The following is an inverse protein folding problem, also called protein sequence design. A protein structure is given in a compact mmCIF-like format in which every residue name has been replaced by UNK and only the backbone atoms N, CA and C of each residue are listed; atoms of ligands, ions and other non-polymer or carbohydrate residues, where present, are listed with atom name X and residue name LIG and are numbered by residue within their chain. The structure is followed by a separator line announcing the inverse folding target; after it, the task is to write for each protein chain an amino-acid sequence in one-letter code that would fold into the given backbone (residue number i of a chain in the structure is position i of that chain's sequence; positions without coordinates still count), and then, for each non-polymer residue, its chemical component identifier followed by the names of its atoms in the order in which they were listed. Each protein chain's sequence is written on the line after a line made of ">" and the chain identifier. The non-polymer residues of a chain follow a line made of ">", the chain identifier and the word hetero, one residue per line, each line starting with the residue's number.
data_IF_912102972000
#
_entry.id   IF_912102972000
#
_cell.length_a   1.000
_cell.length_b   1.000
_cell.length_c   1.000
_cell.angle_alpha   90.00
_cell.angle_beta   90.00
_cell.angle_gamma   90.00
#
_symmetry.space_group_name_H-M   'P 1'
#
loop_
_entity.id
_entity.type
_entity.pdbx_description
1 polymer ?
#
# COMPACT_ATOMS: atom_id res chain seq x y z
N UNK A 1 -14.52 -9.23 10.74
CA UNK A 1 -13.08 -8.73 10.46
C UNK A 1 -12.45 -9.98 10.29
N UNK A 2 -11.59 -10.08 11.67
CA UNK A 2 -10.67 -11.56 11.22
C UNK A 2 -11.03 -12.83 10.48
N UNK A 3 -12.21 -12.74 11.01
CA UNK A 3 -13.10 -14.35 10.06
C UNK A 3 -12.76 -14.47 8.73
N UNK A 4 -13.06 -12.88 8.10
CA UNK A 4 -13.59 -12.69 7.10
C UNK A 4 -12.09 -12.80 5.99
N UNK A 5 -10.99 -12.35 6.91
CA UNK A 5 -9.71 -12.41 6.54
C UNK A 5 -9.14 -13.61 6.12
N UNK A 6 -9.40 -14.62 7.45
CA UNK A 6 -8.89 -16.30 7.68
C UNK A 6 -10.19 -16.92 6.60
N UNK A 7 -10.91 -16.52 6.50
CA UNK A 7 -12.06 -17.07 4.95
C UNK A 7 -11.62 -16.68 3.61
N UNK A 8 -10.76 -15.85 3.44
CA UNK A 8 -10.00 -15.30 2.29
C UNK A 8 -11.11 -14.37 1.33
N UNK A 9 -11.55 -13.41 2.74
CA UNK A 9 -11.90 -12.28 1.75
C UNK A 9 -11.27 -11.28 1.45
N UNK A 10 -11.37 -10.85 0.02
CA UNK A 10 -10.35 -9.99 -0.69
C UNK A 10 -10.41 -8.59 0.34
N UNK A 11 -9.62 -7.76 0.75
CA UNK A 11 -9.41 -6.60 1.61
C UNK A 11 -8.42 -6.03 0.98
N UNK A 12 -8.99 -4.32 0.52
CA UNK A 12 -7.60 -3.68 0.08
C UNK A 12 -8.08 -1.77 0.65
N UNK A 13 -7.38 -1.87 1.68
CA UNK A 13 -7.51 -0.98 2.58
C UNK A 13 -5.97 0.32 1.97
N UNK A 14 -6.44 1.65 1.55
CA UNK A 14 -5.79 2.74 1.10
C UNK A 14 -5.28 3.65 2.16
N UNK A 15 -4.32 4.54 2.44
CA UNK A 15 -4.41 5.72 3.47
C UNK A 15 -4.54 5.19 4.86
N UNK A 16 -4.18 6.21 5.64
CA UNK A 16 -4.60 5.73 6.96
C UNK A 16 -5.05 5.01 7.25
N UNK A 17 -5.86 4.14 6.64
CA UNK A 17 -6.96 3.03 6.80
C UNK A 17 -6.32 1.97 7.41
N UNK A 18 -5.28 1.59 6.71
CA UNK A 18 -4.14 0.56 7.19
C UNK A 18 -3.54 0.73 8.83
N UNK A 19 -3.61 1.62 9.32
CA UNK A 19 -3.35 1.68 10.58
C UNK A 19 -4.08 1.48 11.98
N UNK A 20 -5.76 1.40 11.35
CA UNK A 20 -6.78 0.99 12.20
C UNK A 20 -6.88 -0.70 12.15
N UNK A 21 -6.13 -1.26 11.78
CA UNK A 21 -5.80 -2.86 11.75
C UNK A 21 -4.85 -2.98 12.45
N UNK A 22 -3.37 -2.24 12.84
CA UNK A 22 -2.71 -2.57 13.71
C UNK A 22 -2.70 -2.32 15.27
N UNK A 23 -1.73 -2.56 16.18
CA UNK A 23 -1.89 -2.46 17.62
C UNK A 23 -2.10 -1.08 18.08
N UNK A 24 -1.54 0.33 18.07
CA UNK A 24 -2.00 1.17 17.87
C UNK A 24 -1.38 2.40 17.19
N UNK A 25 -1.99 4.01 17.30
CA UNK A 25 -1.50 4.94 16.68
C UNK A 25 -0.92 5.72 18.12
N UNK A 26 0.53 6.24 18.06
CA UNK A 26 1.08 7.28 19.39
C UNK A 26 1.04 8.68 18.46
N UNK A 27 0.39 9.65 19.53
CA UNK A 27 -0.07 11.07 18.98
C UNK A 27 1.79 11.43 19.55
N UNK A 28 1.89 12.85 19.29
CA UNK A 28 3.28 13.62 19.62
C UNK A 28 3.31 13.62 21.29
N UNK A 29 2.34 14.05 21.81
CA UNK A 29 2.85 13.95 23.28
C UNK A 29 2.55 12.47 23.71
N UNK A 30 2.91 11.11 23.10
CA UNK A 30 3.29 9.97 23.60
C UNK A 30 1.65 9.14 23.90
N UNK A 31 0.51 9.77 23.87
CA UNK A 31 -0.55 9.17 23.75
C UNK A 31 -1.02 8.36 23.03
N UNK A 32 -1.68 7.28 23.16
CA UNK A 32 -2.01 6.33 22.20
C UNK A 32 -3.28 5.93 22.02
N UNK A 33 -4.05 5.89 20.73
CA UNK A 33 -5.33 5.47 20.06
C UNK A 33 -4.96 4.25 20.07
N UNK A 34 -5.59 2.64 20.48
CA UNK A 34 -5.49 1.74 20.38
C UNK A 34 -6.64 1.55 18.98
N UNK A 35 -5.76 0.58 18.71
CA UNK A 35 -6.63 -0.10 17.02
C UNK A 35 -6.85 -1.44 17.31
N UNK A 36 -7.31 -1.94 16.19
CA UNK A 36 -7.72 -3.65 16.09
C UNK A 36 -7.11 -4.70 16.58
N UNK A 37 -5.88 -3.94 16.82
CA UNK A 37 -4.44 -5.52 17.22
C UNK A 37 -4.07 -6.54 15.93
N UNK A 38 -4.75 -6.51 14.97
CA UNK A 38 -4.88 -7.88 13.80
C UNK A 38 -3.52 -8.09 13.44
N UNK A 39 -3.19 -6.94 13.53
CA UNK A 39 -1.14 -7.01 12.87
C UNK A 39 -0.21 -6.35 14.12
N UNK A 40 0.62 -6.64 13.63
CA UNK A 40 1.57 -6.40 14.54
C UNK A 40 2.36 -5.01 14.19
N UNK A 41 2.08 -3.84 14.14
CA UNK A 41 2.28 -2.43 13.57
C UNK A 41 1.49 -1.58 14.03
N UNK A 42 2.44 -0.44 14.32
CA UNK A 42 2.19 1.03 15.12
C UNK A 42 2.43 2.12 14.31
N UNK A 43 1.65 3.14 14.23
CA UNK A 43 1.73 4.17 13.62
C UNK A 43 2.57 5.25 14.66
N UNK A 44 3.25 6.06 13.88
CA UNK A 44 3.65 7.69 15.08
C UNK A 44 3.40 8.64 13.75
N UNK A 45 2.42 9.32 14.56
CA UNK A 45 2.14 10.47 14.26
C UNK A 45 2.61 11.62 14.47
N UNK A 46 2.66 12.58 13.46
CA UNK A 46 3.71 14.39 12.97
C UNK A 46 2.81 14.62 12.57
N UNK A 47 2.01 15.91 13.33
CA UNK A 47 1.03 16.53 12.63
C UNK A 47 1.99 17.90 11.81
N UNK A 48 2.78 18.28 12.34
CA UNK A 48 3.76 19.22 12.27
C UNK A 48 4.14 19.17 10.62
N UNK A 49 4.11 17.84 10.31
CA UNK A 49 5.07 17.24 9.50
C UNK A 49 4.35 16.40 8.42
N UNK A 50 3.76 16.66 7.15
CA UNK A 50 3.08 15.97 6.18
C UNK A 50 4.19 15.56 5.22
N UNK A 51 4.38 14.24 5.11
CA UNK A 51 5.09 13.55 4.31
C UNK A 51 3.85 13.38 2.96
N UNK A 52 5.05 13.53 1.81
CA UNK A 52 4.47 13.67 0.36
C UNK A 52 5.63 12.95 -0.21
N UNK A 53 5.55 11.73 -0.81
CA UNK A 53 6.41 10.49 -1.51
C UNK A 53 5.81 10.07 -2.97
N UNK A 54 5.67 10.49 -4.25
CA UNK A 54 6.24 9.36 -5.09
C UNK A 54 6.72 8.17 -4.52
N UNK A 55 6.21 6.75 -4.99
CA UNK A 55 6.20 5.39 -4.42
C UNK A 55 6.48 4.69 -6.15
N UNK A 56 7.36 3.95 -5.93
CA UNK A 56 7.82 2.67 -6.68
C UNK A 56 8.22 1.58 -6.07
N UNK A 57 7.72 0.42 -6.19
CA UNK A 57 8.18 -0.66 -5.90
C UNK A 57 7.50 -1.80 -6.96
N UNK A 58 7.79 -3.58 -6.36
CA UNK A 58 7.34 -4.11 -6.82
C UNK A 58 6.15 -5.38 -6.05
N UNK A 59 5.51 -5.58 -7.43
CA UNK A 59 4.40 -7.17 -6.66
C UNK A 59 4.66 -8.00 -7.54
N UNK A 60 5.09 -9.25 -6.97
CA UNK A 60 4.30 -10.25 -8.37
C UNK A 60 5.21 -10.14 -9.56
N UNK A 61 6.44 -10.07 -9.27
CA UNK A 61 7.53 -8.88 -10.76
C UNK A 61 6.89 -7.82 -11.53
N UNK A 62 5.98 -7.31 -11.12
CA UNK A 62 5.29 -5.85 -11.67
C UNK A 62 5.64 -4.65 -10.51
N UNK A 63 6.09 -3.47 -11.33
CA UNK A 63 6.21 -2.47 -10.76
C UNK A 63 5.19 -1.87 -10.16
N UNK A 64 5.17 -1.44 -9.16
CA UNK A 64 3.95 -0.20 -8.30
C UNK A 64 4.29 0.71 -7.98
N UNK A 65 3.34 1.19 -8.82
CA UNK A 65 3.80 3.36 -8.70
C UNK A 65 2.38 4.10 -8.37
N UNK A 66 2.82 4.58 -7.25
CA UNK A 66 1.73 5.19 -6.21
C UNK A 66 2.73 6.58 -5.63
N UNK A 67 1.55 7.39 -4.92
CA UNK A 67 1.71 8.76 -4.08
C UNK A 67 1.20 8.09 -2.95
N UNK A 68 1.86 8.88 -1.82
CA UNK A 68 1.33 8.64 -0.67
C UNK A 68 1.55 10.43 0.12
N UNK A 69 0.22 10.56 0.98
CA UNK A 69 0.38 11.81 1.89
C UNK A 69 -0.40 11.56 3.09
N UNK A 70 0.73 11.58 4.19
CA UNK A 70 0.47 11.27 5.30
C UNK A 70 1.11 11.98 6.29
N UNK A 71 0.35 12.36 7.69
CA UNK A 71 1.17 12.71 9.03
C UNK A 71 1.86 11.33 9.73
N UNK A 72 1.61 10.25 9.53
CA UNK A 72 1.65 9.04 10.27
C UNK A 72 3.00 7.95 9.39
N UNK A 73 3.79 7.90 10.32
CA UNK A 73 4.61 6.49 9.92
C UNK A 73 4.23 5.26 10.51
N UNK A 74 4.00 3.60 9.35
CA UNK A 74 4.36 2.83 10.26
C UNK A 74 5.29 2.06 10.33
N UNK A 75 5.53 1.04 11.72
CA UNK A 75 6.11 0.42 11.92
C UNK A 75 5.99 -0.95 12.34
N UNK A 76 6.95 -1.69 12.03
CA UNK A 76 6.50 -3.32 12.30
C UNK A 76 7.87 -3.68 13.01
N UNK A 77 8.04 -4.84 13.71
CA UNK A 77 8.70 -5.63 14.04
C UNK A 77 9.14 -6.75 13.24
N UNK A 78 7.84 -7.21 11.84
CA UNK A 78 8.22 -8.35 11.36
C UNK A 78 7.76 -7.92 9.58
N UNK A 79 8.62 -7.64 8.83
CA UNK A 79 8.46 -6.87 7.70
C UNK A 79 8.56 -8.68 6.87
N UNK A 80 7.98 -9.73 7.32
CA UNK A 80 8.13 -11.28 6.37
C UNK A 80 6.42 -11.07 5.76
N UNK A 81 5.55 -9.58 6.27
CA UNK A 81 4.47 -9.14 5.64
C UNK A 81 4.22 -8.10 4.75
N UNK A 82 5.50 -7.74 4.28
CA UNK A 82 5.25 -6.66 3.27
C UNK A 82 5.06 -6.74 1.78
N UNK A 83 3.96 -5.73 1.72
CA UNK A 83 3.14 -5.72 0.74
C UNK A 83 3.57 -5.56 -0.49
N UNK A 84 4.73 -4.69 -0.98
CA UNK A 84 5.52 -3.84 -1.92
C UNK A 84 6.88 -3.85 -1.74
N UNK A 85 7.62 -4.15 -2.74
CA UNK A 85 8.99 -4.19 -2.27
C UNK A 85 9.68 -2.99 -2.89
N UNK A 86 10.07 -1.83 -1.48
CA UNK A 86 10.43 -0.25 -2.30
C UNK A 86 11.58 -0.58 -3.12
N UNK A 87 11.67 0.04 -4.84
CA UNK A 87 12.85 0.64 -5.41
C UNK A 87 13.07 1.94 -5.01
N UNK A 88 11.89 3.02 -4.92
CA UNK A 88 12.05 4.14 -4.78
C UNK A 88 11.08 4.79 -3.81
N UNK A 89 11.66 6.04 -2.99
CA UNK A 89 10.54 6.88 -2.46
C UNK A 89 10.50 6.15 -0.91
N UNK A 90 9.41 6.09 -0.38
CA UNK A 90 9.47 5.75 0.96
C UNK A 90 8.67 4.70 1.62
N UNK A 91 8.79 3.62 2.43
CA UNK A 91 8.19 2.57 2.10
C UNK A 91 6.74 2.88 3.76
N UNK A 92 6.22 1.74 4.27
CA UNK A 92 5.92 2.02 5.72
C UNK A 92 6.47 3.46 6.41
N UNK A 93 7.79 3.71 6.91
CA UNK A 93 8.43 4.61 6.69
C UNK A 93 9.76 4.92 6.17
N UNK A 94 11.04 5.67 6.96
CA UNK A 94 11.88 6.09 5.86
C UNK A 94 13.36 4.99 5.88
N UNK A 95 12.60 3.91 6.59
CA UNK A 95 13.66 2.84 6.86
C UNK A 95 13.50 1.02 6.70
N UNK A 96 11.91 1.35 6.47
CA UNK A 96 11.66 0.62 5.63
C UNK A 96 11.82 -0.07 4.28
N UNK A 97 11.69 -1.49 4.09
CA UNK A 97 11.78 -2.35 2.72
C UNK A 97 11.19 -2.52 2.06
N UNK A 98 9.56 -2.37 2.30
CA UNK A 98 8.54 -2.87 2.21
C UNK A 98 7.51 -1.49 1.82
N UNK A 99 6.53 -1.09 1.31
CA UNK A 99 5.08 -0.25 1.48
C UNK A 99 4.35 -1.31 1.85
N UNK A 100 3.37 -1.17 3.07
CA UNK A 100 2.13 -1.60 2.79
C UNK A 100 2.41 -3.37 3.56
N UNK A 101 1.56 -4.08 4.27
CA UNK A 101 1.29 -4.88 4.84
C UNK A 101 0.41 -5.99 3.98
N UNK A 102 0.29 -7.37 3.79
CA UNK A 102 -0.07 -8.38 2.79
C UNK A 102 -0.15 -9.61 3.91
N UNK A 103 -1.92 -9.50 4.58
CA UNK A 103 -1.71 -11.07 4.95
C UNK A 103 -2.94 -11.94 4.38
N UNK A 104 -2.61 -13.10 3.98
CA UNK A 104 -3.88 -13.84 3.30
C UNK A 104 -4.13 -12.83 2.15
N UNK A 105 -5.81 -13.05 2.13
CA UNK A 105 -5.98 -11.64 0.54
C UNK A 105 -6.37 -9.97 1.56
N UNK A 106 -5.76 -10.00 2.67
CA UNK A 106 -5.56 -8.69 3.39
C UNK A 106 -4.31 -7.60 2.81
N UNK A 107 -4.83 -6.75 2.02
CA UNK A 107 -4.16 -6.00 1.47
C UNK A 107 -4.25 -4.48 2.05
N UNK A 108 -3.15 -3.59 2.88
CA UNK A 108 -3.12 -2.68 3.41
C UNK A 108 -1.97 -1.33 3.18
N UNK A 109 -2.45 -0.87 2.73
CA UNK A 109 -0.98 0.36 1.92
C UNK A 109 -1.25 1.83 1.95
N UNK A 110 -0.20 2.73 2.45
CA UNK A 110 -0.44 4.11 2.74
C UNK A 110 -0.54 5.00 1.03
N UNK A 111 -0.34 3.71 0.02
CA UNK A 111 -0.67 4.28 -1.32
C UNK A 111 -1.76 4.82 -1.42
N UNK A 112 -1.80 6.26 -2.02
CA UNK A 112 -3.36 6.62 -2.85
C UNK A 112 -3.43 6.88 -3.83
N UNK A 113 -4.51 7.56 -4.19
CA UNK A 113 -4.98 7.75 -5.90
C UNK A 113 -3.77 7.69 -6.58
N UNK A 114 -5.42 6.77 -7.53
CA UNK A 114 -5.87 5.88 -7.52
C UNK A 114 -5.26 4.31 -7.84
N UNK A 115 -5.02 3.82 -6.79
CA UNK A 115 -3.78 2.57 -6.93
C UNK A 115 -3.81 1.28 -8.17
N UNK A 116 -5.22 1.40 -8.20
CA UNK A 116 -5.91 0.11 -8.88
C UNK A 116 -6.12 0.97 -10.38
N UNK A 117 -6.30 2.11 -11.06
CA UNK A 117 -6.37 2.72 -12.08
C UNK A 117 -4.86 3.08 -12.33
N UNK A 118 -3.63 3.58 -11.39
CA UNK A 118 -2.31 3.68 -12.17
C UNK A 118 -1.83 1.68 -12.53
N UNK A 119 -2.02 1.23 -11.80
CA UNK A 119 -1.77 -0.01 -12.10
C UNK A 119 -2.37 -1.67 -12.17
N UNK A 120 -2.55 -1.51 -13.40
CA UNK A 120 -3.55 -2.23 -14.18
C UNK A 120 -3.26 -3.61 -14.19
N UNK A 121 -1.64 -4.12 -14.06
CA UNK A 121 -1.30 -5.43 -13.36
C UNK A 121 -1.39 -6.00 -12.17
N UNK A 122 -1.52 -4.78 -11.42
CA UNK A 122 -2.34 -5.13 -9.67
C UNK A 122 -3.75 -4.91 -9.51
N UNK A 123 -4.16 -4.46 -10.46
CA UNK A 123 -5.89 -4.58 -10.64
C UNK A 123 -6.22 -5.89 -10.90
N UNK A 124 -6.01 -6.35 -11.87
CA UNK A 124 -6.08 -7.84 -12.63
C UNK A 124 -5.75 -9.05 -11.34
N UNK A 125 -4.49 -8.60 -10.54
CA UNK A 125 -4.31 -9.80 -9.75
C UNK A 125 -5.67 -9.55 -8.73
N UNK A 126 -6.03 -8.63 -7.88
CA UNK A 126 -7.05 -8.47 -7.28
C UNK A 126 -8.19 -9.00 -7.89
N UNK A 127 -8.19 -8.49 -8.90
CA UNK A 127 -9.91 -8.98 -9.62
C UNK A 127 -9.75 -10.83 -9.50
N UNK A 128 -8.49 -11.45 -10.28
CA UNK A 128 -8.68 -13.13 -9.70
C UNK A 128 -8.22 -13.45 -8.78
N UNK A 129 -8.16 -13.07 -7.38
CA UNK A 129 -8.64 -13.19 -6.14
C UNK A 129 -9.88 -13.28 -5.96
N UNK A 130 -11.02 -12.47 -6.57
CA UNK A 130 -12.25 -12.21 -6.45
C UNK A 130 -13.07 -13.34 -7.47
N UNK A 131 -11.68 -13.81 -8.19
CA UNK A 131 -12.74 -15.32 -9.13
C UNK A 131 -13.22 -14.04 -10.57
N UNK A 132 -13.08 -13.35 -10.67
CA UNK A 132 -13.05 -12.00 -11.88
C UNK A 132 -11.81 -12.16 -12.99
N UNK A 133 -11.28 -12.89 -12.77
CA UNK A 133 -9.46 -12.65 -13.80
C UNK A 133 -9.35 -12.56 -15.42
N UNK A 134 -11.09 -13.11 -15.79
CA UNK A 134 -10.92 -13.09 -17.26
C UNK A 134 -11.84 -11.64 -17.24
N UNK A 135 -11.97 -10.65 -16.58
CA UNK A 135 -12.70 -9.92 -16.42
C UNK A 135 -11.27 -8.59 -17.50
N UNK A 136 -12.14 -8.56 -18.85
CA UNK A 136 -11.60 -7.07 -19.84
C UNK A 136 -11.14 -5.84 -18.69
N UNK A 137 -10.74 -5.08 -18.35
CA UNK A 137 -10.72 -3.85 -17.41
C UNK A 137 -11.04 -2.42 -18.76
N UNK A 138 -11.74 -2.13 -18.44
CA UNK A 138 -12.32 -0.60 -19.35
C UNK A 138 -11.30 0.20 -19.60
N UNK A 139 -10.88 0.42 -20.47
CA UNK A 139 -10.10 0.86 -21.69
C UNK A 139 -8.96 0.30 -21.34
N UNK A 140 -8.74 -0.57 -21.00
CA UNK A 140 -7.96 -1.31 -20.88
C UNK A 140 -6.25 -0.94 -21.55
N UNK A 141 -6.32 -0.69 -22.95
CA UNK A 141 -5.27 -0.69 -24.11
C UNK A 141 -4.44 1.06 -23.22
N UNK A 142 -5.37 1.97 -22.84
CA UNK A 142 -5.28 2.77 -22.55
C UNK A 142 -4.66 2.85 -21.36
N UNK A 143 -5.28 2.35 -20.17
CA UNK A 143 -4.47 2.25 -19.02
C UNK A 143 -3.53 1.66 -19.09
N UNK A 144 -3.22 0.31 -20.16
CA UNK A 144 -1.58 -0.10 -19.93
C UNK A 144 -0.60 1.26 -20.85
N UNK A 145 -0.98 1.49 -21.69
CA UNK A 145 -0.25 2.48 -22.42
C UNK A 145 0.36 3.49 -21.36
N UNK A 146 -0.73 3.99 -20.73
CA UNK A 146 -0.38 4.96 -19.49
C UNK A 146 0.39 4.86 -18.54
N UNK A 147 0.07 3.35 -18.13
CA UNK A 147 0.93 2.46 -16.93
C UNK A 147 2.64 2.39 -17.04
N UNK A 148 2.68 1.76 -18.86
CA UNK A 148 4.37 2.01 -19.47
C UNK A 148 4.64 3.59 -19.59
N UNK A 149 3.82 4.06 -19.85
CA UNK A 149 4.47 5.58 -20.22
C UNK A 149 5.29 6.37 -18.74
N UNK A 150 4.23 5.73 -17.78
CA UNK A 150 4.87 6.19 -16.09
C UNK A 150 6.07 5.47 -15.76
N UNK A 151 6.16 4.37 -15.81
CA UNK A 151 7.04 4.24 -15.67
C UNK A 151 8.59 4.77 -15.92
N UNK A 152 8.32 4.89 -17.47
CA UNK A 152 9.73 5.83 -17.75
C UNK A 152 9.95 6.79 -17.58
N UNK A 153 8.54 8.21 -16.83
CA UNK A 153 8.88 8.88 -16.50
C UNK A 153 8.82 8.96 -15.25
N UNK A 154 8.92 7.92 -14.41
CA UNK A 154 9.34 7.46 -13.08
C UNK A 154 11.18 6.98 -13.01
N UNK A 155 11.77 6.64 -13.96
CA UNK A 155 12.77 6.16 -14.37
C UNK A 155 13.82 7.42 -14.50
N UNK A 156 13.01 8.44 -15.10
CA UNK A 156 13.58 9.38 -15.64
C UNK A 156 13.62 10.87 -14.78
N UNK A 157 12.91 10.86 -13.49
CA UNK A 157 13.12 11.51 -12.44
C UNK A 157 13.83 10.93 -10.99
N UNK A 158 14.61 10.56 -11.70
CA UNK A 158 15.87 10.17 -10.73
C UNK A 158 17.13 10.91 -10.98
N UNK A 159 16.78 12.30 -9.91
CA UNK A 159 18.37 12.70 -9.66
C UNK A 159 18.33 13.37 -8.87
#
# INVERSE_FOLDING_TARGET
>A
IQKAIDDGTVFLFTGNALEIFGDYIENEDGSRVECLGLYRLYAKRNMMHRHNSDFEGEFDGNVIMGFKTQFTMAYTPDESHGLFVKNKGVGLNKKAKYEGIRVNNFFGTYLVGPILVLNPPFTKYILNLMGAGDVKLAFEAENMAAYEQRKKDFAEKVH
#
